data_IF_416514519822
#
_entry.id   IF_416514519822
#
_cell.length_a   1.000
_cell.length_b   1.000
_cell.length_c   1.000
_cell.angle_alpha   90.00
_cell.angle_beta   90.00
_cell.angle_gamma   90.00
#
_symmetry.space_group_name_H-M   'P 1'
#
loop_
_entity.id
_entity.type
_entity.pdbx_description
1 polymer ?
#
# COMPACT_ATOMS: atom_id res chain seq x y z
N UNK A 1 -0.42 3.25 -18.45
CA UNK A 1 -1.39 3.42 -18.87
C UNK A 1 -2.67 3.14 -17.24
N UNK A 2 -3.22 4.31 -16.82
CA UNK A 2 -4.36 3.97 -15.75
C UNK A 2 -5.48 3.85 -16.54
N UNK A 3 -6.08 2.36 -16.08
CA UNK A 3 -7.94 1.57 -16.76
C UNK A 3 -9.00 2.17 -16.09
N UNK A 4 -8.94 3.68 -15.46
CA UNK A 4 -10.20 4.54 -14.92
C UNK A 4 -9.83 4.57 -13.55
N UNK A 5 -11.56 4.61 -12.93
CA UNK A 5 -11.30 5.02 -11.29
C UNK A 5 -11.36 3.39 -10.48
N UNK A 6 -11.52 2.70 -9.22
CA UNK A 6 -11.77 1.72 -8.77
C UNK A 6 -12.96 1.45 -9.31
N UNK A 7 -14.27 2.33 -9.21
CA UNK A 7 -15.62 2.09 -8.46
C UNK A 7 -15.84 1.60 -10.63
N UNK A 8 -15.26 1.72 -11.59
CA UNK A 8 -15.09 1.14 -12.94
C UNK A 8 -14.41 -0.09 -13.54
N UNK A 9 -13.38 -0.23 -12.52
CA UNK A 9 -12.68 -1.59 -12.93
C UNK A 9 -13.48 -2.48 -13.51
N UNK A 10 -12.49 -3.22 -14.48
CA UNK A 10 -13.02 -4.48 -14.58
C UNK A 10 -11.82 -4.97 -14.66
N UNK A 11 -11.92 -6.09 -14.41
CA UNK A 11 -10.51 -7.69 -14.17
C UNK A 11 -10.87 -8.46 -14.25
N UNK A 12 -10.98 -9.77 -15.06
CA UNK A 12 -10.80 -10.98 -15.25
C UNK A 12 -10.03 -11.53 -14.08
N UNK A 13 -10.13 -13.19 -14.22
CA UNK A 13 -10.52 -13.83 -12.89
C UNK A 13 -9.12 -13.86 -12.38
N UNK A 14 -8.63 -13.71 -12.84
CA UNK A 14 -7.00 -14.03 -12.76
C UNK A 14 -5.82 -13.03 -12.75
N UNK A 15 -6.50 -11.47 -13.16
CA UNK A 15 -5.86 -10.33 -12.74
C UNK A 15 -5.92 -9.39 -11.78
N UNK A 16 -5.40 -8.46 -10.79
CA UNK A 16 -5.22 -7.68 -9.75
C UNK A 16 -4.99 -6.36 -10.30
N UNK A 17 -5.00 -5.31 -9.65
CA UNK A 17 -4.52 -3.76 -9.64
C UNK A 17 -4.85 -3.04 -8.55
N UNK A 18 -3.56 -2.29 -8.53
CA UNK A 18 -3.86 -1.69 -7.38
C UNK A 18 -5.15 -0.38 -7.21
N UNK A 19 -5.44 -0.13 -6.05
CA UNK A 19 -6.29 0.95 -5.65
C UNK A 19 -5.61 1.68 -5.23
N UNK A 20 -5.49 2.93 -5.42
CA UNK A 20 -4.80 4.24 -5.26
C UNK A 20 -5.69 5.26 -4.95
N UNK A 21 -5.78 5.96 -3.60
CA UNK A 21 -6.32 6.79 -3.28
C UNK A 21 -6.41 7.88 -2.30
N UNK A 22 -6.71 8.93 -2.04
CA UNK A 22 -6.02 10.27 -1.38
C UNK A 22 -5.82 9.97 0.00
N UNK A 23 -5.02 10.70 1.11
CA UNK A 23 -4.85 10.05 2.35
C UNK A 23 -4.70 11.60 2.92
N UNK A 24 -4.91 11.33 4.07
CA UNK A 24 -4.94 11.99 5.43
C UNK A 24 -4.09 12.57 5.80
N UNK A 25 -2.60 11.94 5.43
CA UNK A 25 -1.28 11.90 5.85
C UNK A 25 -0.27 12.31 4.39
N UNK A 26 -0.84 12.69 3.07
CA UNK A 26 -0.39 12.93 2.04
C UNK A 26 0.29 12.53 1.27
N UNK A 27 0.78 11.18 1.79
CA UNK A 27 1.49 10.52 0.72
C UNK A 27 1.02 9.42 -0.07
N UNK A 28 -0.97 9.74 0.00
CA UNK A 28 -1.69 8.57 -0.82
C UNK A 28 -2.12 6.74 0.35
N UNK A 29 -3.07 6.45 -0.17
CA UNK A 29 -3.44 5.15 -0.12
C UNK A 29 -3.48 4.18 -0.82
N UNK A 30 -3.20 3.16 -0.05
CA UNK A 30 -2.91 1.54 -1.63
C UNK A 30 -3.59 0.66 -0.64
N UNK A 31 -4.52 -0.02 -1.75
CA UNK A 31 -5.05 -1.53 -1.94
C UNK A 31 -4.85 -2.07 -2.77
N UNK A 32 -5.45 -3.53 -2.79
CA UNK A 32 -5.15 -4.81 -4.01
C UNK A 32 -6.92 -4.78 -4.27
N UNK A 33 -7.06 -4.54 -5.48
CA UNK A 33 -8.60 -4.62 -6.08
C UNK A 33 -8.21 -6.29 -6.56
N UNK A 34 -8.87 -7.03 -6.25
CA UNK A 34 -8.87 -8.67 -6.51
C UNK A 34 -10.03 -9.24 -7.16
N UNK A 35 -10.28 -10.18 -7.58
CA UNK A 35 -11.28 -10.86 -8.20
C UNK A 35 -11.27 -11.88 -6.72
N UNK A 36 -12.83 -11.98 -5.85
CA UNK A 36 -13.10 -13.19 -5.06
C UNK A 36 -13.94 -14.11 -5.72
N UNK A 37 -14.43 -15.13 -5.53
CA UNK A 37 -15.28 -16.10 -5.92
C UNK A 37 -16.49 -15.50 -6.61
N UNK A 38 -16.60 -16.07 -8.07
CA UNK A 38 -17.79 -15.74 -8.80
C UNK A 38 -17.48 -13.95 -9.44
N UNK A 39 -16.71 -13.57 -9.71
CA UNK A 39 -16.53 -12.37 -10.17
C UNK A 39 -16.71 -11.20 -9.24
N UNK A 40 -16.71 -11.14 -7.98
CA UNK A 40 -16.97 -10.06 -7.12
C UNK A 40 -15.90 -9.40 -6.87
N UNK A 41 -15.31 -8.20 -7.53
CA UNK A 41 -14.41 -7.41 -7.45
C UNK A 41 -14.67 -7.04 -5.64
N UNK A 42 -13.43 -7.03 -4.99
CA UNK A 42 -13.04 -6.70 -3.91
C UNK A 42 -11.76 -6.11 -3.89
N UNK A 43 -11.50 -5.14 -2.82
CA UNK A 43 -10.79 -3.92 -2.51
C UNK A 43 -9.71 -4.58 -0.78
N UNK A 44 -8.81 -5.37 -1.30
CA UNK A 44 -8.00 -5.33 0.37
C UNK A 44 -7.01 -4.38 0.82
N UNK A 45 -7.25 -3.91 1.74
CA UNK A 45 -6.15 -2.59 2.31
C UNK A 45 -5.60 -2.82 3.54
N UNK A 46 -4.70 -2.06 4.13
CA UNK A 46 -4.36 -2.08 5.34
C UNK A 46 -4.39 -0.57 5.76
N UNK A 47 -5.40 0.39 6.13
CA UNK A 47 -5.73 1.45 6.51
C UNK A 47 -5.05 1.98 7.71
N UNK A 48 -4.99 1.87 8.98
CA UNK A 48 -4.37 2.98 10.31
C UNK A 48 -4.03 1.18 11.06
N UNK A 49 -3.56 1.62 12.03
CA UNK A 49 -3.17 0.88 12.84
C UNK A 49 -4.08 -0.06 13.35
N UNK A 50 -3.90 -1.84 13.17
CA UNK A 50 -4.47 -2.66 13.22
C UNK A 50 -5.75 -2.58 12.54
N UNK A 51 -6.23 -1.73 11.34
CA UNK A 51 -7.26 -1.45 10.85
C UNK A 51 -7.08 -1.95 9.52
N UNK A 52 -7.33 -3.64 9.07
CA UNK A 52 -7.56 -4.39 8.17
C UNK A 52 -8.96 -4.01 7.63
N UNK A 53 -8.61 -3.84 6.03
CA UNK A 53 -10.19 -3.52 5.62
C UNK A 53 -10.14 -4.39 4.13
N UNK A 54 -11.53 -4.77 4.10
CA UNK A 54 -11.49 -6.20 2.66
C UNK A 54 -13.36 -5.26 2.39
N UNK A 55 -13.12 -4.79 1.42
CA UNK A 55 -14.05 -3.69 1.02
C UNK A 55 -14.72 -4.09 -0.48
N UNK A 56 -16.39 -4.20 -0.39
CA UNK A 56 -16.87 -4.28 -1.93
C UNK A 56 -16.77 -3.21 -2.75
N UNK A 57 -16.77 -3.45 -4.50
CA UNK A 57 -16.66 -2.77 -5.14
C UNK A 57 -18.02 -2.37 -5.94
N UNK A 58 -18.96 -1.34 -5.90
CA UNK A 58 -18.12 0.38 -5.89
C UNK A 58 -17.61 0.36 -4.18
N UNK A 59 -16.40 1.02 -4.55
CA UNK A 59 -15.52 1.22 -2.85
C UNK A 59 -16.24 3.32 -2.93
N UNK A 60 -16.42 3.48 -1.08
CA UNK A 60 -16.61 4.15 -1.05
C UNK A 60 -15.55 5.88 -0.76
N UNK A 61 -14.66 5.24 -1.52
CA UNK A 61 -13.61 6.27 -1.66
C UNK A 61 -13.48 6.66 -3.10
N UNK A 62 -13.45 7.55 -3.18
CA UNK A 62 -13.07 7.90 -4.88
C UNK A 62 -11.12 7.57 -5.04
N UNK A 63 -10.59 6.36 -5.97
CA UNK A 63 -9.80 6.07 -6.14
C UNK A 63 -9.56 5.94 -7.91
N UNK A 64 -7.91 6.37 -8.52
CA UNK A 64 -7.31 4.89 -9.72
C UNK A 64 -7.30 3.56 -9.54
N UNK A 65 -7.67 3.13 -10.28
CA UNK A 65 -7.01 1.31 -10.89
C UNK A 65 -6.01 1.32 -11.09
N UNK A 66 -4.98 0.70 -10.78
CA UNK A 66 -3.91 0.48 -11.86
C UNK A 66 -3.61 -1.05 -11.88
N UNK A 67 -3.85 -1.59 -13.02
CA UNK A 67 -3.47 -3.21 -13.47
C UNK A 67 -2.10 -3.59 -13.31
N UNK A 68 -1.98 -4.00 -12.86
CA UNK A 68 -0.38 -5.05 -12.62
C UNK A 68 -0.15 -6.26 -13.86
N UNK A 69 0.35 -5.86 -14.55
CA UNK A 69 0.90 -6.92 -15.55
C UNK A 69 1.47 -7.76 -14.94
N UNK A 70 0.78 -8.94 -14.72
CA UNK A 70 1.56 -10.30 -14.63
C UNK A 70 1.34 -11.46 -15.68
N UNK A 71 2.69 -12.44 -15.34
CA UNK A 71 2.64 -13.53 -16.97
C UNK A 71 1.32 -14.27 -16.15
N UNK A 72 0.67 -14.64 -17.61
CA UNK A 72 -0.31 -15.55 -17.45
C UNK A 72 -0.68 -16.43 -16.54
N UNK A 73 0.63 -17.12 -15.80
CA UNK A 73 0.77 -18.13 -15.05
C UNK A 73 1.09 -17.96 -13.53
N UNK A 74 1.33 -16.51 -13.49
CA UNK A 74 1.20 -16.22 -12.07
C UNK A 74 0.10 -15.30 -11.52
N UNK A 75 -0.62 -14.99 -12.09
CA UNK A 75 -1.76 -14.13 -11.79
C UNK A 75 -3.01 -14.85 -10.92
N UNK A 76 -3.27 -16.66 -11.32
CA UNK A 76 -3.71 -17.34 -10.45
C UNK A 76 -2.94 -17.87 -9.14
N UNK A 77 -1.54 -18.32 -8.84
CA UNK A 77 -0.97 -17.59 -7.48
C UNK A 77 -0.82 -16.05 -6.71
N UNK A 78 -0.92 -15.28 -7.48
CA UNK A 78 -0.67 -13.97 -7.07
C UNK A 78 -2.29 -13.54 -6.53
N UNK A 79 -3.59 -14.34 -7.18
CA UNK A 79 -5.00 -13.90 -6.49
C UNK A 79 -5.36 -15.36 -5.28
N UNK A 80 -4.38 -16.22 -5.18
CA UNK A 80 -4.79 -17.46 -4.24
C UNK A 80 -4.36 -16.18 -3.11
N UNK A 81 -3.01 -15.97 -3.04
CA UNK A 81 -1.99 -14.93 -1.74
C UNK A 81 -2.58 -14.11 -1.40
N UNK A 82 -3.41 -13.01 -2.38
CA UNK A 82 -4.29 -11.99 -1.89
C UNK A 82 -5.61 -12.54 -0.98
N UNK A 83 -5.90 -13.40 -1.81
CA UNK A 83 -7.63 -13.69 -1.22
C UNK A 83 -7.21 -14.66 -0.12
N UNK A 84 -6.40 -15.53 0.74
CA UNK A 84 -5.80 -15.99 1.12
C UNK A 84 -5.60 -15.15 2.59
N UNK A 85 -5.16 -14.16 2.67
CA UNK A 85 -4.59 -12.70 3.21
C UNK A 85 -5.97 -11.73 3.64
N UNK A 86 -6.80 -11.77 2.76
CA UNK A 86 -7.91 -11.25 2.68
C UNK A 86 -8.52 -11.97 3.63
N UNK A 87 -8.86 -13.41 3.33
CA UNK A 87 -10.32 -14.10 4.28
C UNK A 87 -9.23 -14.34 5.75
N UNK A 88 -7.68 -14.37 6.39
CA UNK A 88 -7.34 -14.51 7.46
C UNK A 88 -7.46 -13.11 8.04
N UNK A 89 -7.35 -11.97 7.38
CA UNK A 89 -7.32 -10.41 8.10
C UNK A 89 -6.29 -9.84 9.15
N UNK A 90 -5.13 -10.48 9.03
CA UNK A 90 -4.25 -10.22 9.90
C UNK A 90 -4.16 -9.21 11.00
N UNK A 91 -3.69 -8.77 11.94
CA UNK A 91 -3.91 -7.93 13.01
C UNK A 91 -2.51 -7.57 12.57
N UNK A 92 -1.89 -6.27 12.19
CA UNK A 92 -0.45 -5.25 11.52
C UNK A 92 -0.60 -4.28 11.92
N UNK A 93 0.33 -3.77 12.44
CA UNK A 93 0.81 -2.58 13.50
C UNK A 93 1.23 -1.70 12.35
N UNK A 94 0.83 -0.23 12.63
CA UNK A 94 1.51 0.41 11.45
C UNK A 94 2.80 0.90 11.55
N UNK A 95 3.39 0.65 10.72
CA UNK A 95 4.94 0.80 11.02
C UNK A 95 5.46 1.80 9.71
N UNK A 96 6.91 2.47 10.10
CA UNK A 96 7.21 3.77 9.07
C UNK A 96 8.34 2.70 8.28
N UNK A 97 9.08 1.92 8.72
CA UNK A 97 10.34 1.03 8.22
C UNK A 97 10.28 0.30 7.13
N UNK A 98 9.87 0.58 5.41
CA UNK A 98 9.54 -0.41 4.52
C UNK A 98 10.76 -1.45 4.49
N UNK A 99 11.79 -1.18 4.88
CA UNK A 99 13.45 -2.18 4.51
C UNK A 99 13.06 -3.49 5.57
N UNK A 100 12.71 -2.74 7.19
CA UNK A 100 12.69 -3.73 8.73
C UNK A 100 11.67 -4.39 8.66
N UNK A 101 10.52 -4.35 7.31
CA UNK A 101 9.39 -5.22 7.57
C UNK A 101 9.62 -6.22 6.13
N UNK A 102 10.26 -6.32 5.58
CA UNK A 102 11.03 -6.82 3.96
C UNK A 102 11.02 -8.35 4.95
N UNK A 103 10.10 -9.25 4.04
CA UNK A 103 9.67 -10.46 4.66
C UNK A 103 8.77 -10.50 5.85
N UNK A 104 7.83 -10.15 6.27
CA UNK A 104 6.70 -10.36 6.82
C UNK A 104 5.76 -11.04 6.69
N UNK A 105 5.46 -11.70 5.61
CA UNK A 105 5.13 -12.61 5.08
C UNK A 105 5.44 -14.00 4.40
N UNK A 106 5.01 -14.89 5.23
CA UNK A 106 5.92 -16.50 5.10
C UNK A 106 4.37 -17.17 4.28
N UNK A 107 4.51 -16.99 3.07
CA UNK A 107 3.52 -17.59 2.21
C UNK A 107 2.58 -16.38 2.17
N UNK A 108 1.14 -16.91 3.28
CA UNK A 108 -0.13 -15.95 3.18
C UNK A 108 -0.26 -16.01 4.78
N UNK A 109 0.71 -15.99 5.52
CA UNK A 109 0.99 -15.78 7.25
C UNK A 109 1.68 -14.58 7.25
N UNK A 110 0.94 -13.84 8.12
CA UNK A 110 1.58 -12.48 8.60
C UNK A 110 2.80 -12.94 9.71
N UNK A 111 3.80 -12.61 9.91
CA UNK A 111 5.20 -13.27 10.42
C UNK A 111 5.91 -12.06 10.34
N UNK A 112 5.83 -10.95 10.96
CA UNK A 112 6.94 -9.74 10.90
C UNK A 112 8.04 -10.31 11.51
N UNK A 113 9.67 -9.88 10.67
CA UNK A 113 11.00 -10.12 10.97
C UNK A 113 11.17 -9.69 12.49
N UNK A 114 12.15 -9.71 12.77
CA UNK A 114 12.84 -9.18 14.09
C UNK A 114 13.25 -7.96 13.52
N UNK A 115 12.72 -6.66 14.31
CA UNK A 115 13.35 -5.15 14.06
C UNK A 115 12.15 -4.52 13.45
N UNK A 116 11.00 -5.38 12.63
CA UNK A 116 9.64 -4.77 11.95
C UNK A 116 9.11 -3.69 13.20
N UNK A 117 8.92 -2.47 12.67
CA UNK A 117 7.61 -2.14 13.78
C UNK A 117 6.19 -1.86 13.17
N UNK A 118 6.45 -2.90 11.81
CA UNK A 118 4.84 -2.76 11.32
C UNK A 118 4.95 -2.90 10.22
N UNK A 119 3.59 -2.69 9.28
CA UNK A 119 3.53 -1.88 7.76
C UNK A 119 2.83 -0.61 7.45
N UNK A 120 3.20 0.43 6.60
CA UNK A 120 2.17 1.17 5.89
C UNK A 120 1.16 0.37 4.95
N UNK A 121 0.14 0.97 4.43
CA UNK A 121 -0.53 0.52 3.11
C UNK A 121 0.36 -0.14 2.12
N UNK A 122 1.45 0.78 2.00
CA UNK A 122 2.49 0.45 0.85
C UNK A 122 3.14 -0.85 1.19
N UNK A 123 4.08 -0.91 1.99
CA UNK A 123 4.65 -1.71 2.51
C UNK A 123 3.93 -3.21 2.53
N UNK A 124 2.70 -2.82 3.13
CA UNK A 124 1.78 -4.15 2.77
C UNK A 124 1.70 -4.75 1.85
N UNK A 125 0.73 -3.52 0.44
CA UNK A 125 0.52 -4.31 -0.31
C UNK A 125 2.18 -4.72 -1.50
N UNK A 126 3.49 -4.02 -1.20
CA UNK A 126 4.32 -4.52 -1.02
C UNK A 126 4.98 -6.27 -0.47
N UNK A 127 5.21 -6.16 0.61
CA UNK A 127 4.48 -7.74 1.12
C UNK A 127 4.47 -9.02 0.56
N UNK A 128 2.62 -8.62 0.46
CA UNK A 128 1.69 -9.50 -0.17
C UNK A 128 2.02 -9.72 -1.72
N UNK A 129 2.80 -8.94 -2.45
CA UNK A 129 2.92 -9.07 -3.94
C UNK A 129 4.31 -9.99 -3.79
N UNK A 130 5.30 -9.67 -3.05
CA UNK A 130 6.74 -10.44 -2.88
C UNK A 130 6.87 -12.26 -1.97
N UNK A 131 5.43 -12.17 -1.39
CA UNK A 131 5.24 -13.35 -1.10
C UNK A 131 4.58 -14.15 -2.25
N UNK A 132 3.96 -13.40 -3.13
CA UNK A 132 3.60 -14.10 -4.46
C UNK A 132 4.76 -14.09 -5.14
N UNK A 133 5.75 -13.85 -4.96
CA UNK A 133 7.37 -13.60 -6.02
C UNK A 133 6.85 -12.78 -7.31
N UNK A 134 5.80 -11.54 -6.95
CA UNK A 134 6.34 -10.20 -7.96
C UNK A 134 6.87 -9.27 -6.96
N UNK A 135 8.26 -9.26 -7.27
CA UNK A 135 9.03 -8.29 -7.23
C UNK A 135 8.83 -7.11 -7.78
N UNK A 136 8.09 -5.96 -7.34
CA UNK A 136 7.87 -4.63 -7.79
C UNK A 136 8.86 -3.68 -7.87
N UNK A 137 9.99 -3.13 -6.64
CA UNK A 137 11.00 -2.34 -6.42
C UNK A 137 12.15 -3.17 -6.32
N UNK A 138 13.22 -2.38 -6.57
CA UNK A 138 14.73 -2.58 -5.68
C UNK A 138 14.94 -1.71 -4.31
N UNK A 139 14.87 -2.46 -3.49
CA UNK A 139 14.44 -1.91 -1.88
C UNK A 139 15.73 -1.23 -1.98
N UNK A 140 17.07 -1.60 -2.43
CA UNK A 140 18.54 -0.56 -2.13
C UNK A 140 19.00 0.46 -2.98
N UNK A 141 17.50 0.73 -3.64
CA UNK A 141 17.90 2.35 -4.50
C UNK A 141 17.45 3.07 -3.59
N UNK A 142 15.90 2.90 -3.02
CA UNK A 142 15.45 3.76 -2.02
C UNK A 142 16.38 4.92 -1.07
N UNK A 143 16.47 5.91 -1.06
CA UNK A 143 17.20 6.67 -0.07
C UNK A 143 16.68 7.62 0.62
N UNK A 144 17.28 7.74 2.19
CA UNK A 144 16.33 8.31 3.62
C UNK A 144 16.74 10.27 3.01
N UNK A 145 15.53 10.40 3.48
CA UNK A 145 15.03 12.06 3.00
C UNK A 145 14.27 13.18 4.10
N UNK A 146 15.11 14.13 4.77
CA UNK A 146 13.99 14.57 5.36
C UNK A 146 13.13 14.84 5.60
N UNK A 147 11.91 14.98 4.62
CA UNK A 147 10.37 14.95 4.51
C UNK A 147 10.26 13.14 5.21
N UNK A 148 11.02 12.20 5.21
CA UNK A 148 10.46 10.86 5.88
C UNK A 148 10.56 11.09 7.47
N UNK A 149 11.11 11.50 7.82
CA UNK A 149 11.89 11.79 9.62
C UNK A 149 10.54 13.03 10.02
N UNK A 150 10.55 13.72 8.93
CA UNK A 150 9.29 14.61 9.44
C UNK A 150 7.80 14.22 9.56
N UNK A 151 7.44 12.80 8.39
CA UNK A 151 6.03 12.36 8.45
C UNK A 151 6.25 11.02 9.45
N UNK A 152 7.65 10.59 9.77
CA UNK A 152 7.58 9.95 10.70
C UNK A 152 7.44 10.43 12.17
N UNK A 153 7.63 11.42 12.80
CA UNK A 153 7.31 12.04 13.83
C UNK A 153 5.51 12.52 14.15
N UNK A 154 5.19 13.50 12.55
CA UNK A 154 3.82 12.84 12.46
C UNK A 154 3.08 11.45 12.91
N UNK A 155 3.34 10.56 12.12
CA UNK A 155 2.94 9.29 12.01
C UNK A 155 3.48 8.35 14.11
N UNK A 156 4.35 9.16 14.45
CA UNK A 156 4.37 8.82 16.31
C UNK A 156 3.43 9.54 17.00
N UNK A 157 3.30 11.03 16.92
CA UNK A 157 2.12 11.72 17.37
C UNK A 157 1.23 10.86 17.09
N UNK A 158 0.59 10.50 16.01
CA UNK A 158 -0.86 10.28 15.62
C UNK A 158 -0.91 8.86 16.52
N UNK A 159 -0.13 7.81 16.59
CA UNK A 159 -0.19 6.62 16.95
C UNK A 159 -0.49 6.98 18.40
N UNK A 160 0.54 7.87 19.62
CA UNK A 160 0.13 7.80 20.81
C UNK A 160 -1.37 8.71 21.17
N UNK A 161 -1.59 9.85 19.92
CA UNK A 161 -3.50 10.37 19.90
C UNK A 161 -4.31 8.99 20.36
N UNK A 162 -3.76 7.96 19.51
CA UNK A 162 -5.24 6.96 18.83
C UNK A 162 -5.02 6.01 19.56
N UNK A 163 -3.87 5.95 20.70
CA UNK A 163 -3.84 4.82 21.86
C UNK A 163 -3.20 3.64 21.50
N UNK A 164 -2.12 3.29 20.66
CA UNK A 164 -1.49 2.60 20.29
C UNK A 164 -0.31 1.99 21.52
N UNK A 165 0.03 0.96 21.79
CA UNK A 165 0.60 0.63 22.67
C UNK A 165 2.20 1.37 22.76
N UNK A 166 2.47 2.11 24.25
CA UNK A 166 4.27 2.28 24.48
C UNK A 166 5.34 1.71 23.55
N UNK A 167 5.15 0.60 24.02
CA UNK A 167 6.18 -0.46 23.39
C UNK A 167 6.14 -0.70 21.40
N UNK A 168 4.89 -0.38 21.20
CA UNK A 168 5.16 -0.55 19.56
C UNK A 168 5.63 0.96 19.09
N UNK A 169 4.82 2.13 20.10
CA UNK A 169 5.35 3.37 19.48
C UNK A 169 7.08 3.68 19.81
N UNK A 170 7.65 3.19 21.13
CA UNK A 170 9.06 3.04 20.46
C UNK A 170 9.78 1.76 20.24
N UNK A 171 8.99 1.02 19.53
CA UNK A 171 9.62 0.29 17.92
C UNK A 171 9.56 1.43 17.01
N UNK A 172 8.84 2.34 16.13
CA UNK A 172 8.33 2.66 15.73
C UNK A 172 9.83 4.22 15.60
N UNK A 173 9.60 4.80 17.09
CA UNK A 173 10.55 5.66 17.01
C UNK A 173 12.15 4.78 17.12
N UNK A 174 12.23 4.18 17.25
CA UNK A 174 13.75 3.45 16.74
C UNK A 174 14.09 3.38 15.47
N UNK A 175 12.76 3.07 14.50
CA UNK A 175 12.99 3.36 12.92
C UNK A 175 12.43 4.30 12.18
N UNK A 176 12.90 5.57 13.02
CA UNK A 176 12.52 7.25 12.28
C UNK A 176 13.67 7.64 11.45
N UNK A 177 14.63 6.75 11.48
CA UNK A 177 15.68 7.15 10.67
C UNK A 177 15.68 5.87 8.61
N UNK A 178 14.80 5.07 9.39
CA UNK A 178 13.66 4.22 8.13
C UNK A 178 13.67 4.41 6.79
N UNK A 179 13.83 3.65 5.96
CA UNK A 179 13.59 4.21 4.58
C UNK A 179 11.56 4.42 4.40
N UNK A 180 11.42 5.34 3.99
CA UNK A 180 9.83 5.01 3.69
C UNK A 180 9.43 4.63 2.45
N UNK A 181 8.59 4.04 2.28
CA UNK A 181 8.02 3.80 0.66
C UNK A 181 6.57 4.67 0.23
N UNK A 182 6.47 5.56 -0.47
CA UNK A 182 5.21 5.81 -0.60
C UNK A 182 4.43 5.44 -1.55
N UNK A 183 3.27 5.55 -1.22
CA UNK A 183 1.83 4.81 -1.75
C UNK A 183 2.28 4.90 -3.65
N UNK A 184 2.34 6.32 -3.87
CA UNK A 184 2.82 6.83 -5.17
C UNK A 184 3.97 5.96 -6.27
N UNK A 185 5.03 5.67 -5.75
CA UNK A 185 5.93 5.21 -6.02
C UNK A 185 5.97 4.10 -6.08
N UNK A 186 5.08 3.06 -5.22
CA UNK A 186 4.96 1.69 -5.66
C UNK A 186 4.06 1.33 -6.63
N UNK A 187 3.12 2.55 -6.72
CA UNK A 187 1.66 2.50 -7.79
C UNK A 187 2.56 2.74 -8.88
N UNK A 188 3.57 3.51 -9.41
CA UNK A 188 4.32 3.84 -10.00
C UNK A 188 4.69 2.71 -10.46
N UNK A 189 5.68 2.09 -9.72
CA UNK A 189 6.28 0.98 -9.56
C UNK A 189 5.73 0.22 -10.49
N UNK A 190 4.39 -0.28 -9.90
CA UNK A 190 3.31 -1.49 -10.60
C UNK A 190 3.08 -1.30 -12.02
N UNK A 191 2.99 0.13 -11.92
CA UNK A 191 2.20 0.48 -13.45
C UNK A 191 3.42 0.02 -14.51
N UNK A 192 4.81 0.38 -14.35
CA UNK A 192 5.64 -0.50 -15.08
C UNK A 192 5.84 -1.62 -16.07
N UNK A 193 6.13 -1.97 -16.89
CA UNK A 193 5.85 -3.29 -18.02
C UNK A 193 6.82 -4.00 -17.14
N UNK A 194 6.85 -5.53 -17.41
CA UNK A 194 7.33 -6.27 -16.26
C UNK A 194 8.61 -6.75 -16.50
N UNK A 195 9.41 -6.30 -17.77
CA UNK A 195 10.36 -6.29 -17.75
C UNK A 195 11.61 -5.14 -17.30
N UNK A 196 10.62 -4.00 -16.91
CA UNK A 196 11.30 -2.61 -16.05
C UNK A 196 11.08 -2.71 -14.56
N UNK A 197 10.67 -4.24 -14.01
CA UNK A 197 10.53 -4.32 -12.85
C UNK A 197 11.65 -5.73 -12.47
N UNK A 198 12.22 -5.71 -11.31
CA UNK A 198 12.25 -4.44 -10.21
C UNK A 198 12.86 -3.24 -10.57
N UNK A 199 11.65 -1.77 -10.08
CA UNK A 199 12.09 -0.51 -10.27
C UNK A 199 13.04 -0.15 -9.71
N UNK A 200 13.86 0.67 -10.14
CA UNK A 200 14.54 1.62 -8.97
C UNK A 200 13.78 2.73 -8.64
N UNK A 201 14.43 4.08 -7.17
CA UNK A 201 13.65 4.56 -7.04
C UNK A 201 13.66 5.89 -8.25
N UNK A 202 14.29 5.82 -8.94
CA UNK A 202 14.59 6.69 -9.62
C UNK A 202 13.72 7.02 -11.01
N UNK A 203 13.46 5.49 -11.39
CA UNK A 203 12.86 5.01 -12.70
C UNK A 203 11.23 5.30 -12.05
N UNK A 204 11.03 5.43 -10.84
CA UNK A 204 9.29 6.00 -10.58
C UNK A 204 8.81 7.17 -10.22
N UNK A 205 9.97 7.86 -9.95
CA UNK A 205 9.37 9.32 -9.66
C UNK A 205 8.95 10.37 -10.25
N UNK A 206 8.81 9.67 -12.35
CA UNK A 206 7.95 10.75 -12.85
C UNK A 206 6.71 10.73 -12.94
N UNK A 207 6.91 9.33 -13.00
CA UNK A 207 5.24 8.28 -12.72
C UNK A 207 4.77 8.48 -11.71
N UNK A 208 5.61 8.59 -10.94
CA UNK A 208 4.47 8.81 -9.30
C UNK A 208 3.62 9.95 -9.28
N UNK A 209 4.54 11.09 -9.79
CA UNK A 209 3.70 12.61 -10.00
C UNK A 209 2.83 13.02 -11.27
N UNK A 210 2.57 11.86 -12.53
CA UNK A 210 1.95 12.09 -13.24
C UNK A 210 0.47 10.92 -12.68
N UNK A 211 0.82 10.20 -11.81
CA UNK A 211 -0.17 8.86 -11.23
C UNK A 211 -0.56 10.13 -10.14
N UNK A 212 -0.45 11.39 -9.04
CA UNK A 212 -0.78 12.13 -8.05
C UNK A 212 -1.06 13.16 -8.91
N UNK A 213 -1.54 13.66 -10.47
CA UNK A 213 -1.92 14.62 -11.34
C UNK A 213 -3.17 13.73 -11.92
N UNK A 214 -3.21 12.36 -12.08
CA UNK A 214 -4.15 11.72 -12.85
C UNK A 214 -5.36 11.71 -11.20
N UNK A 215 -4.73 11.02 -10.36
CA UNK A 215 -5.77 11.12 -9.07
C UNK A 215 -5.92 12.08 -9.03
N UNK A 216 -5.82 13.40 -8.81
CA UNK A 216 -5.76 14.57 -8.47
C UNK A 216 -7.31 14.92 -9.61
N UNK A 217 -7.39 14.76 -11.03
CA UNK A 217 -7.53 14.69 -11.85
C UNK A 217 -9.33 13.88 -11.79
N UNK A 218 -8.97 12.94 -11.47
CA UNK A 218 -10.37 11.86 -11.23
C UNK A 218 -11.06 12.10 -9.79
N UNK A 219 -10.57 12.31 -9.14
CA UNK A 219 -10.71 12.58 -7.70
C UNK A 219 -10.26 13.65 -6.81
N UNK A 220 -10.97 14.75 -7.22
CA UNK A 220 -10.67 15.73 -6.40
C UNK A 220 -10.16 15.51 -5.10
N UNK A 221 -8.88 16.33 -4.30
CA UNK A 221 -8.97 16.31 -3.13
C UNK A 221 -9.65 16.93 -2.07
N UNK A 222 -10.23 15.85 -1.52
CA UNK A 222 -11.00 17.35 -0.52
C UNK A 222 -10.62 18.62 0.22
N UNK A 223 -11.28 19.74 -0.15
CA UNK A 223 -10.97 20.88 0.07
C UNK A 223 -10.47 20.85 1.52
N UNK A 224 -8.49 20.96 1.69
CA UNK A 224 -7.22 21.00 2.88
C UNK A 224 -7.99 21.09 4.41
N UNK A 225 -8.20 19.88 4.52
CA UNK A 225 -8.43 19.36 5.79
C UNK A 225 -7.20 19.46 6.73
N UNK A 226 -6.95 20.80 7.94
CA UNK A 226 -5.84 20.60 8.91
C UNK A 226 -5.68 19.08 8.75
N UNK A 227 -4.22 18.80 8.76
CA UNK A 227 -3.41 17.74 9.02
C UNK A 227 -3.72 17.73 11.13
N UNK A 228 -4.69 16.54 11.18
CA UNK A 228 -4.82 16.41 12.59
C UNK A 228 -5.84 16.33 13.44
N UNK A 229 -7.23 16.50 12.45
CA UNK A 229 -8.44 17.05 12.96
C UNK A 229 -9.10 15.75 12.96
N UNK A 230 -8.94 14.57 12.42
CA UNK A 230 -9.94 13.26 12.39
C UNK A 230 -9.24 12.42 11.54
N UNK A 231 -8.69 11.54 11.89
CA UNK A 231 -8.33 10.49 10.86
C UNK A 231 -9.69 9.67 10.84
N UNK A 232 -10.20 9.62 9.61
CA UNK A 232 -11.87 9.44 9.59
C UNK A 232 -11.61 7.73 9.56
N UNK A 233 -11.84 6.86 10.63
CA UNK A 233 -11.97 5.75 10.30
C UNK A 233 -13.10 5.17 9.09
N UNK A 234 -12.08 4.51 8.26
CA UNK A 234 -12.55 4.07 7.07
C UNK A 234 -13.49 2.99 6.95
#
# INVERSE_FOLDING_TARGET
MVFGTVNNVVLPEHEIALALFHSDLGGGHLGIIFNEKGNELRVVELGWHHAFYVSEIPHRKCGIAIPIALPPKAGKSVIAVVRAVSRKKPKISYGIDFIASKGSFVGTTYTPPKGSDGLTCASFVLEVLRSAAVPLIREETWTDRDANRKWAADVIMLLRQHGADDKHVAAVEKNVNGLRLIPFELAAAASLPIEKRPASYTDVQETAEELRGQLNTACPAPPNQPVGMVLRAG
#
